data_IF_919830976244
#
_entry.id   IF_919830976244
#
_cell.length_a   1.000
_cell.length_b   1.000
_cell.length_c   1.000
_cell.angle_alpha   90.00
_cell.angle_beta   90.00
_cell.angle_gamma   90.00
#
_symmetry.space_group_name_H-M   'P 1'
#
loop_
_entity.id
_entity.type
_entity.pdbx_description
1 polymer ?
#
# COMPACT_ATOMS: atom_id res chain seq x y z
N UNK A 1 26.83 -15.82 -11.72
CA UNK A 1 27.45 -16.59 -13.05
C UNK A 1 26.60 -15.94 -13.85
N UNK A 2 25.19 -15.54 -13.62
CA UNK A 2 24.23 -14.93 -14.77
C UNK A 2 24.78 -14.10 -15.43
N UNK A 3 25.00 -13.04 -14.47
CA UNK A 3 25.02 -11.58 -13.93
C UNK A 3 26.47 -11.60 -15.28
N UNK A 4 27.69 -12.39 -15.14
CA UNK A 4 28.82 -12.33 -16.23
C UNK A 4 28.84 -12.59 -17.18
N UNK A 5 27.57 -13.69 -17.67
CA UNK A 5 27.69 -14.24 -18.85
C UNK A 5 27.24 -12.90 -19.62
N UNK A 6 25.71 -12.43 -18.79
CA UNK A 6 24.79 -11.34 -19.71
C UNK A 6 25.92 -10.14 -20.16
N UNK A 7 26.96 -9.93 -18.68
CA UNK A 7 27.75 -8.77 -18.94
C UNK A 7 29.26 -9.01 -20.53
N UNK A 8 29.18 -9.78 -20.85
CA UNK A 8 30.43 -10.39 -21.21
C UNK A 8 29.87 -10.44 -22.59
N UNK A 9 28.49 -11.15 -22.67
CA UNK A 9 27.87 -10.86 -24.04
C UNK A 9 27.59 -9.20 -24.74
N UNK A 10 27.31 -8.58 -23.61
CA UNK A 10 26.91 -7.03 -23.53
C UNK A 10 28.13 -6.09 -24.29
N UNK A 11 28.86 -6.55 -23.56
CA UNK A 11 30.46 -5.94 -23.93
C UNK A 11 30.96 -6.56 -25.27
N UNK A 12 31.20 -7.38 -25.75
CA UNK A 12 31.01 -7.90 -27.09
C UNK A 12 30.23 -7.35 -28.18
N UNK A 13 28.76 -7.08 -27.68
CA UNK A 13 27.74 -6.27 -29.08
C UNK A 13 28.09 -5.12 -28.77
N UNK A 14 28.66 -4.82 -27.71
CA UNK A 14 29.31 -3.34 -27.95
C UNK A 14 30.57 -2.84 -28.58
N UNK A 15 31.12 -3.81 -28.20
CA UNK A 15 32.48 -3.73 -29.60
C UNK A 15 32.57 -3.63 -30.96
N UNK A 16 31.28 -4.92 -31.14
CA UNK A 16 30.66 -4.94 -32.78
C UNK A 16 30.15 -3.88 -32.72
N UNK A 17 29.73 -2.45 -32.22
CA UNK A 17 28.49 -1.70 -32.28
C UNK A 17 26.63 -2.04 -32.64
N UNK A 18 26.84 -3.35 -31.72
CA UNK A 18 25.31 -3.36 -31.91
C UNK A 18 24.69 -3.00 -30.35
N UNK A 19 24.95 -2.81 -29.85
CA UNK A 19 24.40 -2.00 -28.90
C UNK A 19 24.95 -1.08 -28.25
N UNK A 20 24.55 0.38 -27.68
CA UNK A 20 25.07 1.48 -27.57
C UNK A 20 25.81 1.91 -26.53
N UNK A 21 25.60 1.28 -25.49
CA UNK A 21 26.09 1.38 -24.32
C UNK A 21 27.29 0.25 -23.90
N UNK A 22 28.26 0.33 -22.98
CA UNK A 22 29.22 0.06 -23.05
C UNK A 22 28.89 -0.88 -21.74
N UNK A 23 28.17 -0.67 -20.70
CA UNK A 23 27.89 -1.44 -19.63
C UNK A 23 26.19 -1.83 -19.57
N UNK A 24 25.92 -3.45 -19.45
CA UNK A 24 24.26 -3.84 -19.53
C UNK A 24 23.55 -2.99 -18.41
N UNK A 25 24.01 -2.68 -17.26
CA UNK A 25 22.91 -2.73 -15.88
C UNK A 25 23.57 -0.93 -15.70
N UNK A 26 23.07 -0.03 -15.17
CA UNK A 26 22.81 1.21 -14.72
C UNK A 26 22.67 1.01 -13.12
N UNK A 27 21.86 -0.28 -12.63
CA UNK A 27 21.70 -0.22 -11.17
C UNK A 27 21.58 -1.94 -10.87
N UNK A 28 22.09 -2.54 -9.88
CA UNK A 28 21.79 -3.54 -9.32
C UNK A 28 20.63 -3.79 -8.06
N UNK A 29 19.63 -4.13 -8.11
CA UNK A 29 18.42 -4.06 -7.17
C UNK A 29 18.53 -5.42 -6.90
N UNK A 30 18.94 -5.79 -4.99
CA UNK A 30 18.68 -7.32 -4.30
C UNK A 30 17.61 -7.34 -3.51
N UNK A 31 16.47 -8.07 -4.44
CA UNK A 31 15.72 -8.53 -3.98
C UNK A 31 16.10 -9.40 -2.66
N UNK A 32 14.74 -9.62 -1.71
CA UNK A 32 14.79 -10.55 -0.55
C UNK A 32 14.58 -11.67 -0.98
N UNK A 33 15.24 -12.40 -0.20
CA UNK A 33 14.94 -14.28 -0.48
C UNK A 33 13.75 -14.59 -0.34
N UNK A 34 12.88 -15.35 -1.79
CA UNK A 34 11.57 -15.93 -1.43
C UNK A 34 11.92 -17.14 -0.07
N UNK A 35 11.39 -16.94 1.17
CA UNK A 35 10.83 -17.52 1.97
C UNK A 35 9.72 -18.45 1.57
N UNK A 36 10.05 -20.25 2.77
CA UNK A 36 9.27 -21.08 2.84
C UNK A 36 9.15 -21.82 4.63
N UNK A 37 8.12 -22.52 4.76
CA UNK A 37 7.89 -23.20 5.98
C UNK A 37 9.32 -24.35 6.08
N UNK A 38 9.76 -24.03 6.82
CA UNK A 38 11.49 -25.24 6.53
C UNK A 38 10.75 -27.01 7.77
N UNK A 39 10.91 -27.52 6.84
CA UNK A 39 10.08 -28.53 7.09
C UNK A 39 11.13 -29.40 8.10
N UNK A 40 11.97 -29.15 8.70
CA UNK A 40 13.07 -29.90 9.82
C UNK A 40 12.56 -28.97 11.11
N UNK A 41 11.79 -27.77 11.15
CA UNK A 41 11.48 -26.49 12.27
C UNK A 41 10.76 -27.35 13.23
N UNK A 42 10.86 -28.17 14.54
CA UNK A 42 9.81 -28.48 15.09
C UNK A 42 7.93 -28.09 14.93
N UNK A 43 8.53 -26.74 14.87
CA UNK A 43 6.69 -25.68 14.66
C UNK A 43 5.84 -26.24 13.47
N UNK A 44 6.74 -26.42 12.61
CA UNK A 44 6.15 -26.93 11.30
C UNK A 44 6.41 -28.53 10.78
N UNK A 45 6.48 -29.37 12.06
CA UNK A 45 6.24 -31.05 11.76
C UNK A 45 5.14 -31.16 12.23
N UNK A 46 4.49 -32.29 11.25
CA UNK A 46 2.99 -32.92 11.43
C UNK A 46 2.89 -33.35 12.88
N UNK A 47 1.13 -33.40 13.39
CA UNK A 47 1.05 -32.98 14.90
C UNK A 47 1.52 -34.49 15.28
N UNK A 48 1.65 -35.64 14.89
CA UNK A 48 2.26 -36.90 14.87
C UNK A 48 3.50 -37.24 15.27
N UNK A 49 4.26 -36.35 14.45
CA UNK A 49 5.69 -36.24 14.36
C UNK A 49 6.13 -35.73 15.96
N UNK A 50 5.71 -34.68 15.91
CA UNK A 50 5.95 -33.39 17.43
C UNK A 50 5.56 -34.68 18.79
N UNK A 51 4.61 -35.14 18.46
CA UNK A 51 4.14 -36.16 19.91
C UNK A 51 5.03 -37.46 19.97
N UNK A 52 5.66 -37.83 19.10
CA UNK A 52 6.49 -38.77 19.04
C UNK A 52 7.63 -38.04 19.48
N UNK A 53 8.53 -37.03 18.73
CA UNK A 53 9.74 -36.48 19.80
C UNK A 53 9.39 -35.90 21.21
N UNK A 54 8.29 -35.21 21.43
CA UNK A 54 8.21 -35.01 22.52
C UNK A 54 8.03 -36.06 24.06
N UNK A 55 7.48 -37.50 23.54
CA UNK A 55 7.69 -38.53 23.90
C UNK A 55 8.94 -39.14 23.95
N UNK A 56 9.54 -38.93 23.23
CA UNK A 56 10.91 -39.26 23.02
C UNK A 56 12.27 -38.84 23.83
N UNK A 57 11.83 -37.14 23.66
CA UNK A 57 13.02 -36.84 24.44
C UNK A 57 12.26 -35.81 25.66
N UNK A 58 10.98 -35.98 25.98
CA UNK A 58 10.46 -35.76 27.48
C UNK A 58 9.97 -33.72 27.06
N UNK A 59 10.46 -33.48 26.11
CA UNK A 59 10.24 -31.53 26.19
C UNK A 59 9.82 -31.13 24.46
N UNK A 60 9.75 -30.03 24.22
CA UNK A 60 10.30 -29.59 23.19
C UNK A 60 11.20 -28.92 22.81
N UNK A 61 11.87 -28.25 24.10
CA UNK A 61 13.34 -27.59 24.09
C UNK A 61 14.47 -28.83 23.86
N UNK A 62 14.33 -29.97 24.05
CA UNK A 62 15.03 -31.29 24.06
C UNK A 62 14.82 -31.85 22.39
N UNK A 63 13.61 -31.61 21.86
CA UNK A 63 12.88 -32.08 20.94
C UNK A 63 13.76 -31.53 19.56
N UNK A 64 13.96 -29.58 19.88
CA UNK A 64 14.52 -29.21 19.00
C UNK A 64 15.77 -28.86 18.84
N UNK A 65 16.57 -29.40 19.69
CA UNK A 65 17.93 -29.69 20.21
C UNK A 65 18.22 -30.26 19.53
N UNK A 66 17.70 -32.00 19.16
CA UNK A 66 17.80 -33.15 18.48
C UNK A 66 17.59 -32.85 17.36
N UNK A 67 16.44 -32.32 16.81
CA UNK A 67 16.31 -31.48 15.67
C UNK A 67 17.60 -31.12 14.61
N UNK A 68 18.41 -29.91 15.51
CA UNK A 68 19.60 -29.28 15.55
C UNK A 68 21.09 -29.81 15.40
N UNK A 69 20.52 -30.76 16.38
CA UNK A 69 21.97 -31.90 15.75
C UNK A 69 21.78 -32.47 14.78
N UNK A 70 20.52 -33.42 14.25
CA UNK A 70 20.64 -33.57 12.81
C UNK A 70 20.38 -33.07 11.98
N UNK A 71 19.76 -31.51 11.86
CA UNK A 71 19.24 -31.04 10.93
C UNK A 71 20.29 -29.39 10.73
N UNK A 72 21.40 -29.21 11.63
CA UNK A 72 22.36 -27.73 11.62
C UNK A 72 21.05 -26.81 12.37
N UNK A 73 22.05 -26.03 12.73
CA UNK A 73 21.07 -24.58 13.14
C UNK A 73 20.22 -23.90 12.34
N UNK A 74 19.79 -24.10 11.53
CA UNK A 74 18.54 -23.70 10.44
C UNK A 74 17.34 -24.16 10.62
N UNK A 75 17.22 -25.73 11.72
CA UNK A 75 16.10 -26.00 12.26
C UNK A 75 15.65 -25.27 13.14
N UNK A 76 16.48 -24.54 13.75
CA UNK A 76 15.68 -23.32 15.35
C UNK A 76 15.13 -21.80 13.95
N UNK A 77 14.97 -22.03 12.63
CA UNK A 77 14.11 -20.99 12.11
C UNK A 77 12.89 -21.75 11.71
N UNK A 78 11.23 -20.94 11.90
CA UNK A 78 10.29 -21.69 11.28
C UNK A 78 10.27 -21.44 9.77
N UNK A 79 10.72 -20.47 9.42
CA UNK A 79 10.88 -19.63 8.34
C UNK A 79 12.06 -19.96 7.57
N UNK A 80 12.72 -20.34 6.35
CA UNK A 80 14.14 -20.45 5.86
C UNK A 80 13.95 -20.34 4.25
N UNK A 81 15.34 -19.77 3.45
CA UNK A 81 15.13 -19.47 2.22
C UNK A 81 14.44 -20.86 1.70
N UNK A 82 13.68 -20.89 0.70
CA UNK A 82 13.21 -21.79 -0.31
C UNK A 82 13.96 -22.18 -1.41
N UNK A 83 14.04 -23.60 -0.85
CA UNK A 83 15.46 -24.38 -1.64
C UNK A 83 14.66 -25.95 -2.11
N UNK A 84 14.69 -26.36 -3.46
CA UNK A 84 14.34 -27.97 -4.08
C UNK A 84 15.37 -28.60 -3.13
N UNK A 85 16.14 -28.52 -2.07
CA UNK A 85 17.49 -29.48 -1.37
C UNK A 85 16.17 -29.95 -0.35
N UNK A 86 15.26 -28.64 0.21
CA UNK A 86 14.79 -28.65 1.71
C UNK A 86 13.06 -28.79 1.21
N UNK A 87 12.92 -29.03 0.35
CA UNK A 87 11.61 -29.89 -0.32
C UNK A 87 10.45 -28.78 0.19
N UNK A 88 11.29 -27.49 0.40
CA UNK A 88 10.06 -26.53 0.96
C UNK A 88 9.53 -25.61 -0.29
N UNK A 89 10.08 -25.90 -1.57
CA UNK A 89 9.55 -25.44 -3.38
C UNK A 89 7.95 -25.59 -2.84
N UNK A 90 7.34 -24.69 -3.42
CA UNK A 90 5.91 -24.55 -3.95
C UNK A 90 6.02 -24.83 -5.47
N UNK A 91 5.66 -25.84 -6.05
CA UNK A 91 5.80 -25.95 -7.11
C UNK A 91 4.15 -25.37 -7.68
N UNK A 92 4.86 -24.81 -8.52
CA UNK A 92 3.58 -23.76 -9.30
C UNK A 92 2.35 -24.67 -10.32
N UNK A 93 2.33 -26.13 -10.19
CA UNK A 93 1.26 -26.63 -10.52
C UNK A 93 0.84 -27.92 -9.15
N UNK A 94 2.17 -27.54 -8.10
CA UNK A 94 0.74 -28.49 -6.92
C UNK A 94 0.29 -26.65 -6.44
N UNK A 95 -0.72 -26.90 -6.47
CA UNK A 95 -1.40 -25.53 -5.53
C UNK A 95 -0.90 -25.23 -3.87
N UNK A 96 0.15 -24.27 -4.15
CA UNK A 96 0.67 -23.45 -3.46
C UNK A 96 -1.04 -23.18 -2.29
N UNK A 97 -1.02 -22.90 -1.21
CA UNK A 97 -1.60 -22.42 -0.49
C UNK A 97 -1.80 -20.54 -1.30
N UNK A 98 -2.40 -20.65 -2.32
CA UNK A 98 -2.46 -18.95 -3.05
C UNK A 98 -3.48 -18.91 -2.00
N UNK A 99 -3.66 -18.28 -1.64
CA UNK A 99 -4.81 -16.69 -0.22
C UNK A 99 -5.31 -16.63 -1.71
N UNK A 100 -6.45 -17.64 -2.31
CA UNK A 100 -7.71 -17.71 -3.14
C UNK A 100 -8.31 -16.31 -3.17
N UNK A 101 -8.53 -15.73 -1.91
CA UNK A 101 -9.28 -14.59 -1.47
C UNK A 101 -7.90 -13.30 -2.05
N UNK A 102 -7.33 -13.42 -1.81
CA UNK A 102 -5.76 -12.54 -2.03
C UNK A 102 -6.17 -12.05 -3.58
N UNK A 103 -5.94 -12.71 -4.61
CA UNK A 103 -5.84 -13.26 -6.00
C UNK A 103 -7.47 -12.25 -6.50
N UNK A 104 -8.44 -12.68 -5.57
CA UNK A 104 -9.68 -12.35 -5.87
C UNK A 104 -10.18 -10.97 -5.35
N UNK A 105 -9.27 -10.69 -4.19
CA UNK A 105 -9.08 -9.18 -4.17
C UNK A 105 -8.34 -8.23 -5.22
N UNK A 106 -7.01 -8.46 -5.89
CA UNK A 106 -6.83 -7.96 -6.85
C UNK A 106 -7.56 -8.30 -8.02
N UNK A 107 -8.55 -9.00 -8.63
CA UNK A 107 -9.29 -9.00 -9.60
C UNK A 107 -10.56 -8.22 -9.13
N UNK A 108 -11.25 -8.05 -7.95
CA UNK A 108 -11.95 -7.08 -7.95
C UNK A 108 -11.56 -5.47 -7.89
N UNK A 109 -10.10 -5.36 -7.73
CA UNK A 109 -9.69 -3.67 -7.95
C UNK A 109 -10.02 -3.83 -8.95
N UNK A 110 -8.65 -4.34 -10.06
CA UNK A 110 -9.12 -4.53 -11.68
C UNK A 110 -10.27 -4.11 -12.31
N UNK A 111 -11.46 -4.78 -12.11
CA UNK A 111 -12.79 -4.60 -12.46
C UNK A 111 -13.28 -3.36 -12.11
N UNK A 112 -13.07 -3.11 -10.85
CA UNK A 112 -12.96 -1.53 -10.49
C UNK A 112 -12.68 -0.77 -10.95
N UNK A 113 -11.51 -0.32 -11.10
CA UNK A 113 -11.28 0.45 -11.94
C UNK A 113 -11.53 0.63 -13.66
N UNK A 114 -11.67 -0.90 -14.12
CA UNK A 114 -12.20 -0.69 -15.24
C UNK A 114 -13.45 -0.19 -15.65
N UNK A 115 -14.49 -0.69 -14.28
CA UNK A 115 -15.77 0.12 -14.25
C UNK A 115 -15.92 1.47 -14.30
N UNK A 116 -14.70 1.89 -13.35
CA UNK A 116 -14.57 3.40 -13.53
C UNK A 116 -14.71 4.51 -15.00
N UNK A 117 -14.27 3.71 -15.97
CA UNK A 117 -14.57 4.10 -17.36
C UNK A 117 -16.01 4.07 -17.71
N UNK A 118 -16.92 3.84 -17.26
CA UNK A 118 -18.62 3.41 -17.28
C UNK A 118 -18.94 4.79 -16.22
N UNK A 119 -18.32 5.22 -15.62
CA UNK A 119 -18.76 6.26 -14.45
C UNK A 119 -18.39 7.09 -14.56
N UNK A 120 -17.58 7.77 -15.76
CA UNK A 120 -17.31 9.39 -15.34
C UNK A 120 -18.11 10.09 -15.29
N UNK A 121 -17.89 11.27 -14.78
CA UNK A 121 -18.62 12.41 -14.56
C UNK A 121 -17.62 13.65 -15.29
N UNK A 122 -18.87 14.52 -15.24
CA UNK A 122 -18.37 16.14 -15.99
C UNK A 122 -17.62 16.60 -15.22
N UNK A 123 -16.35 17.33 -15.25
CA UNK A 123 -15.64 18.44 -15.46
C UNK A 123 -14.24 18.53 -15.92
N UNK A 124 -13.39 19.63 -15.85
CA UNK A 124 -12.23 19.83 -16.67
C UNK A 124 -11.02 19.66 -15.09
N UNK A 125 -9.76 18.15 -15.65
CA UNK A 125 -8.95 18.49 -14.59
C UNK A 125 -9.18 17.39 -13.62
N UNK A 126 -9.02 17.69 -11.99
CA UNK A 126 -9.02 17.38 -10.46
C UNK A 126 -10.04 17.88 -9.80
N UNK A 127 -11.41 17.24 -9.60
CA UNK A 127 -12.30 17.72 -8.31
C UNK A 127 -11.91 18.09 -7.11
N UNK A 128 -12.12 19.56 -6.83
CA UNK A 128 -11.34 20.02 -5.32
C UNK A 128 -11.34 18.62 -4.14
N UNK A 129 -12.69 18.28 -4.32
CA UNK A 129 -12.51 17.40 -3.03
C UNK A 129 -11.69 16.13 -3.13
N UNK A 130 -10.92 15.52 -4.78
CA UNK A 130 -10.18 14.50 -4.88
C UNK A 130 -8.55 15.34 -5.35
N UNK A 131 -8.60 16.59 -5.24
CA UNK A 131 -7.30 16.84 -5.99
C UNK A 131 -6.01 17.08 -5.00
N UNK A 132 -6.37 16.55 -3.42
CA UNK A 132 -5.56 16.62 -2.57
C UNK A 132 -4.77 15.14 -2.99
N UNK A 133 -6.41 14.60 -2.99
CA UNK A 133 -5.47 12.49 -2.93
C UNK A 133 -4.99 12.05 -4.13
N UNK A 134 -5.21 12.77 -5.15
CA UNK A 134 -4.33 13.06 -6.53
C UNK A 134 -3.04 13.40 -6.14
N UNK A 135 -2.78 14.44 -5.82
CA UNK A 135 -1.52 14.64 -5.75
C UNK A 135 -0.57 13.88 -4.77
N UNK A 136 -1.30 13.83 -3.65
CA UNK A 136 -0.86 13.16 -2.58
C UNK A 136 -0.42 11.10 -3.23
N UNK A 137 -1.56 10.46 -4.12
CA UNK A 137 -1.11 9.30 -4.83
C UNK A 137 -0.08 9.18 -5.95
N UNK A 138 -0.03 10.73 -6.69
CA UNK A 138 0.75 10.62 -7.86
C UNK A 138 2.38 10.95 -6.96
N UNK A 139 2.83 11.38 -6.18
CA UNK A 139 4.03 11.54 -5.43
C UNK A 139 4.22 10.36 -4.54
N UNK A 140 3.42 9.27 -3.47
CA UNK A 140 3.74 8.14 -3.17
C UNK A 140 3.35 7.44 -3.78
N UNK A 141 3.20 7.19 -5.41
CA UNK A 141 3.18 5.35 -6.22
C UNK A 141 4.51 5.75 -7.08
N UNK A 142 4.89 7.21 -7.16
CA UNK A 142 6.51 7.47 -7.93
C UNK A 142 7.42 7.24 -6.75
N UNK A 143 7.15 7.65 -5.55
CA UNK A 143 8.73 7.31 -4.80
C UNK A 143 8.61 5.77 -3.76
N UNK A 144 7.47 4.64 -4.14
CA UNK A 144 6.94 3.85 -3.98
C UNK A 144 7.93 2.66 -4.95
N UNK A 145 7.74 3.19 -6.35
CA UNK A 145 8.22 2.23 -7.09
C UNK A 145 9.50 2.47 -7.74
N UNK A 146 10.09 4.03 -7.07
CA UNK A 146 11.60 4.01 -6.96
C UNK A 146 11.72 3.09 -6.33
N UNK A 147 11.25 3.26 -4.65
CA UNK A 147 12.09 1.84 -3.87
C UNK A 147 11.40 0.50 -4.16
N UNK A 148 10.77 0.58 -4.77
CA UNK A 148 10.30 -1.32 -5.12
C UNK A 148 9.67 -1.46 -4.01
N UNK A 149 8.41 -0.50 -3.60
CA UNK A 149 7.71 -0.63 -2.08
C UNK A 149 5.85 -1.06 -3.16
N UNK A 150 5.91 -1.80 -4.28
CA UNK A 150 4.76 -2.28 -5.22
C UNK A 150 3.81 -2.37 -4.36
N UNK A 151 3.89 -3.04 -3.28
CA UNK A 151 2.28 -3.31 -2.43
C UNK A 151 2.07 -1.99 -1.96
N UNK A 152 2.59 -1.49 -1.36
CA UNK A 152 2.69 0.08 -0.69
C UNK A 152 1.78 1.07 -1.79
N UNK A 153 2.23 1.10 -3.09
CA UNK A 153 1.70 1.45 -4.35
C UNK A 153 0.10 1.42 -4.68
N UNK A 154 0.01 -0.08 -4.54
CA UNK A 154 -0.85 -0.72 -5.13
C UNK A 154 -1.81 -0.62 -3.64
N UNK A 155 -1.58 -0.67 -2.56
CA UNK A 155 -2.54 0.06 -2.07
C UNK A 155 -3.01 1.90 -1.59
N UNK A 156 -2.63 2.56 -2.23
CA UNK A 156 -2.69 3.60 -2.79
C UNK A 156 -3.46 3.95 -3.88
N UNK A 157 -3.01 2.91 -4.48
CA UNK A 157 -4.02 3.07 -5.71
C UNK A 157 -5.64 2.77 -5.52
N UNK A 158 -5.47 1.66 -4.25
CA UNK A 158 -6.67 1.19 -3.93
C UNK A 158 -7.29 2.42 -3.36
N UNK A 159 -6.86 2.85 -2.48
CA UNK A 159 -7.88 4.14 -1.70
C UNK A 159 -7.95 4.76 -2.73
N UNK A 160 -7.54 5.32 -3.38
CA UNK A 160 -7.47 6.34 -4.36
C UNK A 160 -8.78 6.24 -5.36
N UNK A 161 -9.26 5.38 -5.79
CA UNK A 161 -10.54 4.46 -6.48
C UNK A 161 -11.55 4.12 -5.84
N UNK A 162 -10.99 4.18 -4.37
CA UNK A 162 -12.16 3.77 -3.09
C UNK A 162 -12.70 5.40 -2.74
N UNK A 163 -11.83 6.21 -2.66
CA UNK A 163 -12.19 8.23 -2.73
C UNK A 163 -13.01 8.13 -3.91
N UNK A 164 -12.69 8.14 -5.12
CA UNK A 164 -13.16 7.97 -6.52
C UNK A 164 -14.82 7.38 -6.36
N UNK A 165 -14.83 5.95 -6.08
CA UNK A 165 -16.71 5.62 -6.15
C UNK A 165 -17.47 5.83 -4.36
N UNK A 166 -16.35 6.90 -3.81
CA UNK A 166 -17.31 7.38 -2.74
C UNK A 166 -17.67 9.19 -3.21
N UNK A 167 -17.48 9.75 -4.23
CA UNK A 167 -17.45 10.35 -4.73
C UNK A 167 -18.19 10.48 -5.93
N UNK A 168 -19.14 9.26 -6.34
CA UNK A 168 -19.65 9.22 -7.34
C UNK A 168 -19.36 8.95 -8.63
N UNK A 169 -17.85 8.66 -8.88
CA UNK A 169 -16.59 8.12 -9.63
C UNK A 169 -15.49 9.18 -10.36
N UNK A 170 -15.05 9.44 -11.49
CA UNK A 170 -13.92 9.76 -11.68
C UNK A 170 -14.44 10.56 -12.90
N UNK A 171 -13.67 12.15 -13.53
CA UNK A 171 -13.55 12.96 -14.33
C UNK A 171 -12.60 12.21 -15.09
N UNK A 172 -12.49 12.65 -16.58
CA UNK A 172 -11.54 11.76 -17.16
C UNK A 172 -10.19 12.19 -17.06
N UNK A 173 -9.53 13.52 -16.59
CA UNK A 173 -8.60 13.63 -16.19
C UNK A 173 -8.29 12.49 -14.89
N UNK A 174 -8.92 12.55 -13.84
CA UNK A 174 -8.64 11.17 -12.77
C UNK A 174 -8.57 10.14 -13.20
N UNK A 175 -9.35 9.56 -14.40
CA UNK A 175 -9.42 8.32 -14.46
C UNK A 175 -8.16 8.19 -15.16
N UNK A 176 -7.48 9.11 -16.34
CA UNK A 176 -6.27 8.91 -16.87
C UNK A 176 -4.93 8.89 -16.21
N UNK A 177 -5.28 9.72 -15.13
CA UNK A 177 -4.03 9.56 -13.98
C UNK A 177 -4.13 8.39 -13.15
N UNK A 178 -4.90 7.77 -12.70
CA UNK A 178 -5.01 6.63 -12.47
C UNK A 178 -4.50 5.41 -13.24
N UNK A 179 -5.08 5.34 -14.34
CA UNK A 179 -4.87 4.60 -15.52
C UNK A 179 -3.21 4.31 -15.91
N UNK A 180 -2.70 5.62 -15.70
CA UNK A 180 -0.96 6.26 -16.12
C UNK A 180 -0.04 5.35 -14.79
N UNK A 181 -0.66 5.88 -13.61
CA UNK A 181 -0.25 5.13 -12.15
C UNK A 181 -0.13 3.77 -12.02
N UNK A 182 -1.33 2.90 -12.51
CA UNK A 182 -1.69 1.60 -12.59
C UNK A 182 -0.78 0.87 -13.67
N UNK A 183 -0.46 1.60 -14.76
CA UNK A 183 0.18 1.16 -16.37
C UNK A 183 1.56 0.31 -15.58
N UNK A 184 2.10 0.40 -14.71
CA UNK A 184 3.48 -0.43 -14.19
C UNK A 184 2.96 -1.90 -13.99
N UNK A 185 1.44 -2.26 -13.26
CA UNK A 185 1.21 -3.02 -12.25
C UNK A 185 0.66 -4.07 -13.69
N UNK A 186 -0.25 -3.33 -14.21
CA UNK A 186 -1.31 -3.86 -15.55
C UNK A 186 -1.40 -3.31 -16.50
N UNK A 187 -0.44 -3.14 -17.14
CA UNK A 187 0.01 -2.47 -18.60
C UNK A 187 -0.96 -2.80 -19.88
N UNK A 188 -1.52 -4.53 -19.74
CA UNK A 188 -2.72 -4.43 -20.67
C UNK A 188 -3.53 -4.10 -20.63
N UNK A 189 -4.20 -4.06 -19.22
CA UNK A 189 -5.66 -3.30 -19.09
C UNK A 189 -5.51 -1.87 -19.89
N UNK A 190 -4.55 -1.29 -18.77
CA UNK A 190 -4.63 0.38 -18.71
C UNK A 190 -4.41 0.66 -20.25
N UNK A 191 -3.46 0.23 -21.03
CA UNK A 191 -3.11 0.58 -22.44
C UNK A 191 -4.49 0.83 -23.15
N UNK A 192 -5.11 -0.32 -23.49
CA UNK A 192 -6.44 -0.61 -23.44
C UNK A 192 -7.73 0.50 -22.54
N UNK A 193 -7.46 0.91 -21.93
CA UNK A 193 -8.54 2.07 -20.84
C UNK A 193 -7.95 3.32 -21.75
N UNK A 194 -6.44 3.56 -21.70
CA UNK A 194 -6.61 4.81 -23.05
C UNK A 194 -7.07 4.97 -23.87
N UNK A 195 -7.18 3.98 -24.53
CA UNK A 195 -7.57 4.05 -25.66
C UNK A 195 -9.23 4.51 -25.83
N UNK A 196 -9.86 3.54 -24.59
CA UNK A 196 -11.16 4.08 -24.27
C UNK A 196 -11.21 5.36 -23.65
N UNK A 197 -10.48 5.93 -23.34
CA UNK A 197 -10.33 7.40 -22.90
C UNK A 197 -10.21 8.05 -24.05
N UNK A 198 -10.03 7.58 -25.44
CA UNK A 198 -10.08 8.37 -26.78
C UNK A 198 -8.57 8.88 -26.95
N UNK A 199 -7.49 8.65 -26.33
CA UNK A 199 -6.11 8.72 -27.23
C UNK A 199 -5.74 7.35 -28.25
N UNK A 200 -5.05 7.97 -28.90
CA UNK A 200 -4.88 6.97 -30.17
C UNK A 200 -4.23 5.93 -29.70
N UNK A 201 -4.36 4.95 -30.59
CA UNK A 201 -3.65 3.27 -30.56
C UNK A 201 -2.55 3.62 -30.91
N UNK A 202 -1.50 4.35 -31.46
CA UNK A 202 -0.25 4.57 -31.37
C UNK A 202 0.31 5.23 -30.49
N UNK A 203 -0.20 5.71 -30.00
CA UNK A 203 0.31 6.48 -28.40
C UNK A 203 0.18 5.76 -27.20
N UNK A 204 1.11 4.86 -27.15
CA UNK A 204 0.93 3.60 -25.88
C UNK A 204 1.46 4.62 -24.32
N UNK A 205 0.74 4.18 -23.79
CA UNK A 205 0.55 5.28 -22.25
C UNK A 205 2.25 4.71 -21.59
N UNK A 206 2.89 3.62 -21.85
CA UNK A 206 3.94 3.09 -21.39
C UNK A 206 5.16 3.91 -21.67
N UNK A 207 5.14 4.92 -23.23
CA UNK A 207 5.87 6.01 -23.20
C UNK A 207 5.72 8.03 -23.06
N UNK A 208 4.26 7.86 -22.40
CA UNK A 208 3.72 8.88 -21.93
C UNK A 208 4.19 9.30 -20.67
N UNK A 209 4.57 10.38 -20.68
CA UNK A 209 5.11 11.56 -19.58
C UNK A 209 4.53 10.50 -18.23
N UNK A 210 5.17 10.37 -17.04
CA UNK A 210 4.84 10.15 -15.85
C UNK A 210 4.44 11.78 -15.11
N UNK A 211 2.86 11.25 -14.47
CA UNK A 211 1.96 12.77 -14.16
C UNK A 211 2.97 12.82 -13.18
N UNK A 212 2.57 14.23 -12.98
CA UNK A 212 3.22 15.61 -12.34
C UNK A 212 2.32 15.82 -10.57
N UNK A 213 2.80 15.99 -9.53
CA UNK A 213 2.04 16.46 -8.72
C UNK A 213 2.56 17.74 -8.28
N UNK A 214 1.98 18.55 -7.39
CA UNK A 214 2.31 20.01 -7.27
C UNK A 214 2.22 19.87 -5.65
N UNK A 215 3.45 19.93 -5.11
CA UNK A 215 3.36 19.64 -3.30
C UNK A 215 2.70 20.76 -2.58
N UNK A 216 2.40 21.94 -2.71
CA UNK A 216 1.57 22.87 -2.17
C UNK A 216 -0.14 22.15 -2.41
N UNK A 217 -0.48 21.23 -2.89
CA UNK A 217 -1.47 20.52 -3.33
C UNK A 217 -1.46 19.14 -2.72
N UNK A 218 -0.59 18.52 -2.42
CA UNK A 218 -0.31 17.37 -1.35
C UNK A 218 -0.94 17.55 0.38
N UNK A 219 -1.09 18.98 0.49
CA UNK A 219 -1.42 19.41 1.96
C UNK A 219 -2.63 19.07 2.23
N UNK A 220 -3.55 18.66 3.10
CA UNK A 220 -5.10 18.92 3.37
C UNK A 220 -5.25 20.41 4.04
N UNK A 221 -6.07 20.59 3.42
CA UNK A 221 -6.69 22.12 3.89
C UNK A 221 -7.74 22.10 4.65
N UNK A 222 -7.98 20.87 4.78
CA UNK A 222 -9.14 20.04 6.05
C UNK A 222 -8.43 19.10 6.96
N UNK A 223 -8.68 19.36 8.47
CA UNK A 223 -8.76 18.05 9.17
C UNK A 223 -9.80 17.95 10.01
N UNK A 224 -10.12 16.53 10.42
CA UNK A 224 -10.84 16.22 11.22
C UNK A 224 -10.27 15.93 12.83
N UNK A 225 -10.98 16.80 13.99
CA UNK A 225 -10.72 16.87 14.65
C UNK A 225 -11.92 16.40 15.77
N UNK A 226 -11.40 15.67 16.90
CA UNK A 226 -12.61 14.91 17.96
C UNK A 226 -12.50 16.12 18.91
N UNK A 227 -13.95 16.42 19.18
CA UNK A 227 -14.42 17.37 19.92
C UNK A 227 -14.71 16.50 21.64
N UNK A 228 -14.41 16.81 22.53
CA UNK A 228 -14.21 15.80 23.78
C UNK A 228 -15.00 16.79 25.00
N UNK A 229 -15.63 16.29 25.84
CA UNK A 229 -16.27 16.86 27.30
C UNK A 229 -16.05 15.93 28.01
N UNK A 230 -14.72 16.57 29.16
CA UNK A 230 -14.28 15.51 29.93
C UNK A 230 -13.71 14.14 29.45
N UNK A 231 -12.96 14.18 28.51
CA UNK A 231 -12.15 13.16 27.87
C UNK A 231 -13.05 12.43 27.29
N UNK A 232 -14.39 12.33 26.87
CA UNK A 232 -15.72 11.81 26.44
C UNK A 232 -16.02 12.32 24.91
N UNK A 233 -15.69 12.12 23.61
CA UNK A 233 -15.80 12.29 22.47
C UNK A 233 -17.03 12.70 22.18
N UNK A 234 -17.81 13.75 21.71
CA UNK A 234 -19.16 14.44 21.30
C UNK A 234 -19.42 14.39 20.19
N UNK A 235 -18.49 15.30 19.36
CA UNK A 235 -18.65 15.26 18.12
C UNK A 235 -16.70 15.24 17.59
N UNK A 236 -17.30 14.96 15.96
CA UNK A 236 -16.03 15.15 15.08
C UNK A 236 -16.19 16.33 14.10
N UNK A 237 -15.63 17.24 14.33
CA UNK A 237 -15.42 18.11 13.32
C UNK A 237 -14.37 18.73 12.08
N UNK A 238 -14.88 19.09 11.08
CA UNK A 238 -13.80 19.46 9.78
C UNK A 238 -13.64 20.67 10.14
N UNK A 239 -12.34 21.20 10.13
CA UNK A 239 -11.91 22.27 10.26
C UNK A 239 -10.84 22.62 9.43
N UNK A 240 -10.11 23.98 8.92
CA UNK A 240 -9.36 24.18 8.65
C UNK A 240 -7.70 23.13 9.00
N UNK A 241 -6.84 22.88 8.65
CA UNK A 241 -5.63 22.19 8.51
C UNK A 241 -4.47 23.42 10.20
N UNK A 242 -4.66 24.69 9.25
CA UNK A 242 -4.58 25.94 9.88
C UNK A 242 -5.11 26.70 10.66
N UNK A 243 -6.42 26.38 11.33
CA UNK A 243 -7.46 26.69 12.20
C UNK A 243 -6.22 27.03 13.55
N UNK A 244 -6.46 28.14 13.98
CA UNK A 244 -6.09 28.43 15.76
C UNK A 244 -6.73 28.22 16.62
N UNK A 245 -5.95 28.06 17.64
CA UNK A 245 -6.96 27.42 18.75
C UNK A 245 -8.03 28.39 19.30
N UNK A 246 -8.51 29.57 19.31
CA UNK A 246 -9.82 30.69 19.19
C UNK A 246 -10.58 30.34 18.31
N UNK A 247 -10.58 30.01 17.16
CA UNK A 247 -11.63 28.94 16.09
C UNK A 247 -11.93 27.99 16.35
N UNK A 248 -10.85 27.08 16.52
CA UNK A 248 -11.30 25.40 16.98
C UNK A 248 -11.98 25.61 17.88
N UNK A 249 -11.87 25.74 18.98
CA UNK A 249 -12.69 26.40 20.16
C UNK A 249 -14.00 26.43 19.78
N UNK A 250 -13.84 27.78 19.18
CA UNK A 250 -15.12 28.33 18.97
C UNK A 250 -16.32 27.44 17.78
N UNK A 251 -15.70 26.82 16.93
CA UNK A 251 -16.25 25.95 15.86
C UNK A 251 -17.01 24.72 17.14
N UNK A 252 -15.87 24.14 18.38
CA UNK A 252 -16.32 22.93 18.76
C UNK A 252 -17.66 23.45 19.99
N UNK A 253 -17.84 24.59 20.14
CA UNK A 253 -18.48 24.92 20.89
C UNK A 253 -20.20 25.25 19.93
N UNK A 254 -20.03 25.50 19.06
CA UNK A 254 -21.09 25.67 18.31
C UNK A 254 -21.90 24.57 17.64
N UNK A 255 -21.18 23.30 17.82
CA UNK A 255 -21.59 21.85 17.24
C UNK A 255 -22.51 21.57 18.47
N UNK A 256 -24.17 21.53 17.29
CA UNK A 256 -25.17 20.86 18.33
C UNK A 256 -24.94 19.97 19.73
N UNK A 257 -24.36 19.19 19.56
CA UNK A 257 -23.95 17.93 20.24
C UNK A 257 -22.91 18.03 21.36
N UNK A 258 -22.05 19.04 21.02
CA UNK A 258 -21.49 19.32 22.17
C UNK A 258 -22.00 20.51 22.93
N UNK A 259 -22.80 21.89 22.26
CA UNK A 259 -23.70 22.83 22.87
C UNK A 259 -24.74 22.23 24.18
N UNK A 260 -25.48 21.07 23.64
CA UNK A 260 -25.93 20.03 24.86
C UNK A 260 -25.54 19.31 25.66
N UNK A 261 -24.15 18.85 25.72
CA UNK A 261 -23.31 18.39 26.82
C UNK A 261 -22.88 19.49 27.73
N UNK A 262 -22.83 20.86 27.28
CA UNK A 262 -22.40 22.15 27.72
C UNK A 262 -23.32 22.42 29.10
N UNK A 263 -24.81 22.46 28.36
CA UNK A 263 -25.69 23.13 29.08
C UNK A 263 -25.64 22.85 30.40
N UNK A 264 -26.03 23.89 31.09
CA UNK A 264 -26.53 24.05 32.68
C UNK A 264 -24.90 23.49 33.52
N UNK A 265 -23.50 23.61 32.50
CA UNK A 265 -22.06 23.79 32.96
C UNK A 265 -21.43 24.28 33.02
N UNK A 266 -20.30 24.73 34.26
CA UNK A 266 -19.56 25.82 34.07
C UNK A 266 -18.28 25.54 33.41
N UNK A 267 -17.53 26.18 32.36
CA UNK A 267 -16.67 25.79 31.99
C UNK A 267 -15.10 26.15 32.47
N UNK A 268 -14.27 24.97 33.03
CA UNK A 268 -13.16 25.29 33.82
C UNK A 268 -11.66 25.48 32.97
N UNK A 269 -11.92 24.40 32.05
CA UNK A 269 -10.72 24.44 30.80
C UNK A 269 -10.96 23.86 29.47
N UNK A 270 -10.32 24.36 28.72
CA UNK A 270 -10.78 24.90 27.39
C UNK A 270 -9.01 24.40 26.71
N UNK A 271 -8.84 23.29 25.88
CA UNK A 271 -7.12 22.33 25.44
C UNK A 271 -8.00 22.36 23.80
N UNK A 272 -6.57 22.89 22.69
CA UNK A 272 -6.60 22.73 21.90
C UNK A 272 -5.23 22.11 21.63
N UNK A 273 -5.53 20.48 20.70
CA UNK A 273 -4.00 19.82 20.23
C UNK A 273 -4.38 20.34 18.91
N UNK A 274 -3.41 21.00 17.89
CA UNK A 274 -3.36 21.15 16.88
C UNK A 274 -3.16 19.94 15.51
N UNK A 275 -4.85 19.75 15.21
CA UNK A 275 -5.03 18.87 14.36
C UNK A 275 -5.39 17.72 14.57
N UNK A 276 -6.10 17.87 16.02
CA UNK A 276 -5.90 16.57 16.57
C UNK A 276 -7.33 16.22 17.23
N UNK A 277 -7.46 17.53 18.66
CA UNK A 277 -8.23 17.53 19.39
C UNK A 277 -8.59 18.95 20.07
N UNK A 278 -10.21 18.97 20.34
CA UNK A 278 -10.49 20.18 21.30
C UNK A 278 -11.29 19.40 22.66
N UNK A 279 -10.77 19.60 23.80
CA UNK A 279 -11.49 19.09 24.59
C UNK A 279 -12.01 19.81 25.85
N UNK A 280 -12.87 19.80 26.23
CA UNK A 280 -13.59 21.08 27.13
C UNK A 280 -13.87 20.70 28.10
N UNK A 281 -13.17 20.99 29.30
CA UNK A 281 -13.42 20.44 30.79
C UNK A 281 -14.26 20.77 31.46
N UNK A 282 -15.23 20.67 32.14
CA UNK A 282 -16.27 21.15 32.50
C UNK A 282 -16.69 20.80 33.70
N UNK A 283 -17.67 21.86 34.68
CA UNK A 283 -18.10 21.16 36.40
C UNK A 283 -19.15 21.68 36.60
N UNK A 284 -20.53 20.49 36.56
CA UNK A 284 -21.65 20.45 36.59
C UNK A 284 -21.69 19.91 38.05
#
# INVERSE_FOLDING_TARGET
>A
LHLLYSRFWHKFLYDIGVVPTAEPYQKRTAHGMILGLNPHSFVNLPAEEQDKLLKEYGSQKAAEKALEEKYGEMSRHPIVKMSKSLGNVINPDEAAPWQTSAIAGCNRFLDRVWALSDKLVEGEGYRPQIETLMHQTIKKVGADIETLKMNTAIAQLMTLVNALYDNGGATKAELETVVQLLNPFAPHMTEELWEKLGHSHNEQLAYYPWPKYEEAKCVESTVEIAVQVNGKVKARLKVAADIDAAAAIAAAKADPAVAAALEGKQLVKEIYVKGRLVNLAVKG
#
